data_IF_785856903941
#
_entry.id   IF_785856903941
#
_cell.length_a   1.000
_cell.length_b   1.000
_cell.length_c   1.000
_cell.angle_alpha   90.00
_cell.angle_beta   90.00
_cell.angle_gamma   90.00
#
_symmetry.space_group_name_H-M   'P 1'
#
loop_
_entity.id
_entity.type
_entity.pdbx_description
1 polymer ?
#
# COMPACT_ATOMS: atom_id res chain seq x y z
N UNK A 1 -7.56 18.64 -16.79
CA UNK A 1 -7.93 17.32 -16.26
C UNK A 1 -7.14 16.67 -15.21
N UNK A 2 -7.61 16.61 -13.82
CA UNK A 2 -6.70 16.23 -12.83
C UNK A 2 -5.60 14.96 -12.73
N UNK A 3 -4.57 15.14 -12.81
CA UNK A 3 -3.66 13.46 -12.96
C UNK A 3 -3.85 12.78 -11.46
N UNK A 4 -4.19 13.24 -10.30
CA UNK A 4 -4.28 12.77 -8.91
C UNK A 4 -5.76 13.12 -8.44
N UNK A 5 -5.53 12.60 -7.65
CA UNK A 5 -7.17 12.82 -6.56
C UNK A 5 -7.09 12.69 -5.27
N UNK A 6 -5.59 12.49 -4.90
CA UNK A 6 -5.76 12.30 -3.38
C UNK A 6 -6.30 13.37 -2.32
N UNK A 7 -6.95 13.23 -1.56
CA UNK A 7 -7.36 13.97 -0.70
C UNK A 7 -6.57 13.70 0.88
N UNK A 8 -6.25 14.73 1.58
CA UNK A 8 -6.14 14.61 3.11
C UNK A 8 -7.47 13.67 4.25
N UNK A 9 -6.68 12.60 4.55
CA UNK A 9 -8.21 12.31 5.65
C UNK A 9 -8.40 13.49 6.31
N UNK A 10 -9.84 12.53 6.97
CA UNK A 10 -9.76 14.01 8.51
C UNK A 10 -9.40 13.21 9.29
N UNK A 11 -9.02 13.50 10.65
CA UNK A 11 -9.07 12.65 12.16
C UNK A 11 -10.07 12.16 12.34
N UNK A 12 -9.44 10.69 12.62
CA UNK A 12 -11.02 10.17 13.60
C UNK A 12 -10.08 9.12 14.73
N UNK A 13 -10.51 9.73 15.91
CA UNK A 13 -10.40 8.40 16.64
C UNK A 13 -10.79 7.42 16.92
N UNK A 14 -11.58 6.95 15.87
CA UNK A 14 -11.70 5.28 15.71
C UNK A 14 -10.75 4.39 15.21
N UNK A 15 -9.92 5.30 14.32
CA UNK A 15 -8.62 5.12 13.30
C UNK A 15 -7.55 4.00 14.71
N UNK A 16 -7.63 2.72 13.93
CA UNK A 16 -6.38 1.64 14.50
C UNK A 16 -4.95 2.10 14.35
N UNK A 17 -4.40 2.22 15.35
CA UNK A 17 -3.42 2.16 15.08
C UNK A 17 -1.92 1.36 15.22
N UNK A 18 -1.45 1.22 13.71
CA UNK A 18 -0.54 -0.35 13.76
C UNK A 18 0.46 -0.29 14.65
N UNK A 19 0.77 -1.14 15.45
CA UNK A 19 2.00 -0.99 16.78
C UNK A 19 2.59 -2.68 16.05
N UNK A 20 4.04 -2.26 15.43
CA UNK A 20 4.66 -3.48 14.73
C UNK A 20 5.53 -3.99 16.04
N UNK A 21 5.51 -5.41 16.55
CA UNK A 21 6.19 -6.15 17.71
C UNK A 21 7.32 -6.27 17.95
N UNK A 22 7.93 -5.22 19.05
CA UNK A 22 8.71 -4.98 19.40
C UNK A 22 10.28 -5.75 19.30
N UNK A 23 10.27 -7.29 18.90
CA UNK A 23 11.15 -7.83 18.43
C UNK A 23 11.83 -7.45 16.67
N UNK A 24 10.35 -7.12 15.91
CA UNK A 24 10.66 -7.17 14.72
C UNK A 24 11.51 -5.56 14.53
N UNK A 25 11.29 -4.57 15.51
CA UNK A 25 11.99 -3.10 15.84
C UNK A 25 12.87 -2.78 15.85
N UNK A 26 13.31 -4.34 16.98
CA UNK A 26 15.01 -4.05 17.61
C UNK A 26 15.82 -4.65 16.51
N UNK A 27 15.10 -5.07 15.25
CA UNK A 27 16.11 -5.56 14.45
C UNK A 27 15.63 -5.37 12.94
N UNK A 28 15.41 -4.50 12.63
CA UNK A 28 15.26 -3.92 11.28
C UNK A 28 16.52 -4.06 9.92
N UNK A 29 16.37 -5.01 8.90
CA UNK A 29 17.72 -4.32 8.56
C UNK A 29 18.13 -3.42 7.74
N UNK A 30 19.42 -2.85 7.54
CA UNK A 30 19.94 -1.60 7.07
C UNK A 30 19.14 -1.11 5.79
N UNK A 31 18.82 -2.21 5.14
CA UNK A 31 17.86 -2.35 3.68
C UNK A 31 17.05 -3.10 3.30
N UNK A 32 15.83 -2.61 2.46
CA UNK A 32 14.86 -3.70 1.98
C UNK A 32 14.56 -3.17 0.84
N UNK A 33 13.95 -4.13 0.15
CA UNK A 33 13.67 -3.56 -1.10
C UNK A 33 12.72 -4.71 -1.51
N UNK A 34 11.56 -4.71 -1.59
CA UNK A 34 10.54 -5.32 -1.85
C UNK A 34 9.64 -5.46 -3.19
N UNK A 35 10.23 -4.41 -4.19
CA UNK A 35 9.77 -4.60 -5.84
C UNK A 35 9.45 -5.88 -6.14
N UNK A 36 10.40 -6.82 -5.94
CA UNK A 36 9.82 -8.20 -6.72
C UNK A 36 8.87 -9.03 -6.41
N UNK A 37 8.48 -8.48 -4.91
CA UNK A 37 7.02 -8.91 -4.72
C UNK A 37 6.04 -8.31 -5.22
N UNK A 38 5.95 -6.96 -6.06
CA UNK A 38 5.44 -6.22 -5.97
C UNK A 38 4.46 -6.65 -7.06
N UNK A 39 2.90 -6.38 -7.53
CA UNK A 39 2.62 -6.62 -8.94
C UNK A 39 3.52 -5.22 -9.65
N UNK A 40 3.22 -5.56 -11.30
CA UNK A 40 3.31 -4.98 -12.32
C UNK A 40 2.48 -3.22 -11.84
N UNK A 41 3.06 -2.25 -12.02
CA UNK A 41 2.64 -0.39 -12.05
C UNK A 41 1.46 -0.14 -13.00
N UNK A 42 0.25 -0.03 -12.50
CA UNK A 42 -0.72 0.65 -12.81
C UNK A 42 -0.84 1.73 -14.10
N UNK A 43 -1.87 1.65 -14.70
CA UNK A 43 -1.49 2.94 -15.01
C UNK A 43 -2.96 3.79 -14.95
N UNK A 44 -2.98 4.68 -14.07
CA UNK A 44 -4.30 5.06 -14.00
C UNK A 44 -4.71 6.01 -14.79
N UNK A 45 -4.29 6.08 -15.56
CA UNK A 45 -4.42 7.16 -16.97
C UNK A 45 -4.87 8.63 -16.52
N UNK A 46 -6.03 9.66 -16.96
CA UNK A 46 -6.43 11.03 -17.00
C UNK A 46 -7.79 11.02 -15.65
N UNK A 47 -7.55 10.07 -14.77
CA UNK A 47 -8.85 9.74 -13.61
C UNK A 47 -8.82 10.78 -12.63
N UNK A 48 -7.36 10.83 -11.63
CA UNK A 48 -7.09 11.08 -10.55
C UNK A 48 -7.29 9.55 -9.62
N UNK A 49 -7.21 8.77 -10.10
CA UNK A 49 -7.29 7.66 -9.13
C UNK A 49 -6.28 6.94 -8.63
N UNK A 50 -5.40 7.70 -8.13
CA UNK A 50 -4.25 7.56 -7.68
C UNK A 50 -4.31 7.08 -6.35
N UNK A 51 -5.29 7.11 -5.34
CA UNK A 51 -5.49 6.31 -4.02
C UNK A 51 -6.34 5.31 -4.10
N UNK A 52 -6.97 4.84 -5.48
CA UNK A 52 -7.37 3.62 -6.28
C UNK A 52 -5.90 2.74 -6.51
N UNK A 53 -5.56 3.02 -6.91
CA UNK A 53 -4.30 2.18 -7.60
C UNK A 53 -3.33 1.65 -6.88
N UNK A 54 -3.29 2.52 -5.52
CA UNK A 54 -2.15 2.62 -4.35
C UNK A 54 -3.16 1.50 -3.64
N UNK A 55 -4.37 1.17 -3.19
CA UNK A 55 -4.61 0.18 -2.36
C UNK A 55 -4.87 -0.99 -3.19
N UNK A 56 -5.60 -1.22 -4.79
CA UNK A 56 -5.77 -1.94 -5.53
C UNK A 56 -4.22 -2.88 -5.49
N UNK A 57 -2.74 -2.15 -5.82
CA UNK A 57 -1.29 -2.72 -5.80
C UNK A 57 -1.23 -3.29 -4.60
N UNK A 58 -2.06 -2.67 -3.09
CA UNK A 58 -1.38 -3.61 -1.87
C UNK A 58 -2.45 -4.44 -1.76
N UNK A 59 -3.97 -4.64 -1.99
CA UNK A 59 -4.46 -5.75 -1.80
C UNK A 59 -3.36 -7.10 -2.82
N UNK A 60 -3.40 -6.50 -4.26
CA UNK A 60 -2.67 -7.55 -4.98
C UNK A 60 -1.36 -8.17 -4.56
N UNK A 61 -0.92 -7.21 -4.12
CA UNK A 61 0.63 -7.65 -3.44
C UNK A 61 0.07 -8.74 -2.17
N UNK A 62 -0.71 -8.85 -1.12
CA UNK A 62 -1.12 -9.29 -0.31
C UNK A 62 -1.60 -10.70 -1.03
N UNK A 63 -2.69 -10.73 -1.84
CA UNK A 63 -3.36 -11.70 -2.52
C UNK A 63 -2.37 -12.60 -3.18
N UNK A 64 -1.36 -12.25 -3.51
CA UNK A 64 -0.10 -12.62 -4.16
C UNK A 64 1.04 -13.33 -2.85
N UNK A 65 0.81 -12.62 -1.69
CA UNK A 65 1.64 -13.13 -0.56
C UNK A 65 1.07 -14.59 -0.03
N UNK A 66 -0.39 -14.09 0.03
CA UNK A 66 -1.15 -15.28 0.74
C UNK A 66 -1.55 -16.40 -0.19
N UNK A 67 -1.18 -16.69 -1.23
CA UNK A 67 -1.50 -17.76 -2.50
C UNK A 67 -2.85 -17.14 -2.92
N UNK A 68 -3.65 -16.91 -2.67
CA UNK A 68 -5.26 -16.28 -3.03
C UNK A 68 -5.43 -16.20 -4.76
N UNK A 69 -6.36 -16.59 -5.21
CA UNK A 69 -6.78 -16.15 -6.62
C UNK A 69 -6.70 -15.05 -6.73
N UNK A 70 -6.43 -14.53 -7.92
CA UNK A 70 -6.18 -13.07 -8.12
C UNK A 70 -7.71 -12.45 -9.30
#
# INVERSE_FOLDING_TARGET
MKRYGWIPDIPDQRDYLYAAPPAFLRALPARIDLRKQCPPVYDQGQLGSCTANAIGGAIEFDQMKEKLPQ
#
